data_IF_341896196500
#
_entry.id   IF_341896196500
#
_cell.length_a   1.000
_cell.length_b   1.000
_cell.length_c   1.000
_cell.angle_alpha   90.00
_cell.angle_beta   90.00
_cell.angle_gamma   90.00
#
_symmetry.space_group_name_H-M   'P 1'
#
loop_
_entity.id
_entity.type
_entity.pdbx_description
1 polymer ?
#
# COMPACT_ATOMS: atom_id res chain seq x y z
N UNK A 1 -2.84 24.44 -1.31
CA UNK A 1 -3.05 23.86 -2.80
C UNK A 1 -4.41 23.26 -2.43
N UNK A 2 -5.29 23.46 -3.42
CA UNK A 2 -6.67 23.34 -3.91
C UNK A 2 -6.80 21.99 -3.67
N UNK A 3 -8.03 21.72 -2.74
CA UNK A 3 -8.41 20.39 -2.56
C UNK A 3 -9.01 19.58 -3.81
N UNK A 4 -9.46 19.77 -5.21
CA UNK A 4 -9.91 19.93 -6.24
C UNK A 4 -8.25 19.65 -7.14
N UNK A 5 -7.25 20.00 -7.30
CA UNK A 5 -5.72 19.35 -7.15
C UNK A 5 -5.30 18.06 -7.27
N UNK A 6 -5.48 18.41 -5.68
CA UNK A 6 -5.12 16.31 -4.61
C UNK A 6 -5.90 15.35 -5.13
N UNK A 7 -7.18 15.79 -5.45
CA UNK A 7 -8.43 14.76 -6.37
C UNK A 7 -8.20 13.87 -7.68
N UNK A 8 -7.09 15.48 -8.48
CA UNK A 8 -6.75 15.10 -9.65
C UNK A 8 -5.63 14.13 -9.59
N UNK A 9 -4.96 14.36 -8.61
CA UNK A 9 -3.21 13.20 -8.86
C UNK A 9 -3.67 11.71 -7.70
N UNK A 10 -4.45 11.56 -6.92
CA UNK A 10 -5.55 10.52 -6.96
C UNK A 10 -6.25 9.76 -8.34
N UNK A 11 -6.83 10.40 -9.17
CA UNK A 11 -7.36 10.11 -10.07
C UNK A 11 -6.42 9.58 -10.96
N UNK A 12 -4.82 10.28 -11.39
CA UNK A 12 -4.00 9.75 -11.99
C UNK A 12 -2.98 8.87 -11.56
N UNK A 13 -2.98 8.46 -10.17
CA UNK A 13 -2.33 7.40 -9.64
C UNK A 13 -3.45 6.26 -9.63
N UNK A 14 -4.75 6.17 -9.35
CA UNK A 14 -5.82 5.26 -9.90
C UNK A 14 -5.77 4.46 -11.12
N UNK A 15 -5.60 5.23 -12.32
CA UNK A 15 -5.80 5.24 -13.50
C UNK A 15 -4.18 5.28 -14.38
N UNK A 16 -3.46 5.52 -14.00
CA UNK A 16 -2.28 5.83 -14.72
C UNK A 16 -0.91 4.74 -13.94
N UNK A 17 -1.27 3.67 -13.54
CA UNK A 17 -0.43 3.09 -12.75
C UNK A 17 0.51 2.01 -13.87
N UNK A 18 1.62 2.88 -13.76
CA UNK A 18 2.65 2.45 -14.45
C UNK A 18 3.25 1.21 -14.09
N UNK A 19 2.89 0.49 -12.77
CA UNK A 19 3.68 -0.27 -11.93
C UNK A 19 3.34 -1.80 -12.73
N UNK A 20 2.93 -1.94 -14.03
CA UNK A 20 2.94 -3.45 -14.50
C UNK A 20 4.29 -2.97 -16.23
N UNK A 21 3.99 -1.84 -16.29
CA UNK A 21 4.61 -1.97 -17.10
C UNK A 21 6.24 -2.35 -17.20
N UNK A 22 6.85 -3.39 -18.29
CA UNK A 22 8.03 -4.01 -18.30
C UNK A 22 8.24 -4.83 -17.28
N UNK A 23 7.19 -5.41 -16.46
CA UNK A 23 7.72 -6.74 -15.82
C UNK A 23 6.99 -8.11 -16.65
N UNK A 24 7.68 -9.34 -16.58
CA UNK A 24 7.62 -10.75 -17.23
C UNK A 24 5.97 -11.54 -15.99
N UNK A 25 5.09 -12.10 -16.57
CA UNK A 25 4.55 -12.71 -15.85
C UNK A 25 4.62 -13.44 -14.51
N UNK A 26 5.63 -13.90 -15.14
CA UNK A 26 6.84 -14.53 -13.76
C UNK A 26 6.84 -13.59 -12.86
N UNK A 27 7.15 -12.35 -12.72
CA UNK A 27 7.53 -11.36 -12.10
C UNK A 27 6.50 -10.51 -11.24
N UNK A 28 5.27 -10.96 -12.04
CA UNK A 28 4.26 -10.23 -11.44
C UNK A 28 3.62 -10.88 -10.27
N UNK A 29 4.10 -13.00 -10.52
CA UNK A 29 3.56 -13.29 -9.68
C UNK A 29 4.43 -13.91 -8.56
N UNK A 30 5.49 -13.06 -8.72
CA UNK A 30 6.28 -13.11 -7.45
C UNK A 30 6.42 -11.92 -6.56
N UNK A 31 5.86 -12.36 -5.01
CA UNK A 31 5.57 -10.80 -4.16
C UNK A 31 6.78 -10.87 -3.72
N UNK A 32 7.23 -9.35 -3.56
CA UNK A 32 8.66 -8.82 -3.30
C UNK A 32 8.63 -9.26 -1.57
N UNK A 33 10.46 -9.64 -1.13
CA UNK A 33 10.40 -9.51 0.22
C UNK A 33 9.85 -8.87 1.13
N UNK A 34 10.08 -7.48 0.65
CA UNK A 34 9.64 -6.59 1.29
C UNK A 34 8.28 -5.77 0.54
N UNK A 35 6.80 -6.30 0.84
CA UNK A 35 6.39 -6.04 -0.56
C UNK A 35 5.08 -5.15 0.99
N UNK A 36 4.42 -4.58 0.38
CA UNK A 36 3.72 -3.15 1.02
C UNK A 36 2.57 -3.75 1.38
N UNK A 37 1.90 -4.84 1.32
CA UNK A 37 0.97 -5.20 1.85
C UNK A 37 1.73 -6.31 3.29
N UNK A 38 2.75 -6.50 3.16
CA UNK A 38 3.56 -7.07 4.26
C UNK A 38 3.99 -6.06 5.01
N UNK A 39 3.46 -5.01 5.69
CA UNK A 39 3.80 -3.31 6.13
C UNK A 39 2.87 -3.05 7.09
N UNK A 40 2.95 -3.31 8.56
CA UNK A 40 1.88 -2.65 9.36
C UNK A 40 0.97 -1.74 9.37
N UNK A 41 2.06 -0.43 8.17
CA UNK A 41 1.32 0.90 7.89
C UNK A 41 0.55 0.55 6.88
N UNK A 42 0.01 -0.60 6.22
CA UNK A 42 -0.50 -0.49 4.77
C UNK A 42 -2.18 -1.01 5.02
N UNK A 43 -3.12 -0.24 4.87
CA UNK A 43 -4.46 -0.69 5.01
C UNK A 43 -4.77 -1.18 3.71
N UNK A 44 -5.49 -2.46 3.70
CA UNK A 44 -5.75 -2.94 2.14
C UNK A 44 -7.72 -2.19 2.29
N UNK A 45 -7.82 -2.04 0.87
CA UNK A 45 -9.70 -1.31 0.59
C UNK A 45 -10.34 -2.77 0.62
N UNK A 46 -11.03 -3.30 1.23
CA UNK A 46 -11.79 -4.40 2.05
C UNK A 46 -12.83 -4.25 0.40
N UNK A 47 -13.07 -3.15 0.07
CA UNK A 47 -14.16 -2.89 -1.31
C UNK A 47 -14.02 -4.15 -2.46
N UNK A 48 -12.68 -3.56 -2.93
CA UNK A 48 -11.71 -4.33 -3.52
C UNK A 48 -11.38 -5.00 -3.83
N UNK A 49 -11.14 -6.53 -4.31
CA UNK A 49 -10.43 -7.33 -4.44
C UNK A 49 -9.25 -7.62 -5.41
N UNK A 50 -8.80 -6.13 -5.76
CA UNK A 50 -7.41 -6.37 -6.63
C UNK A 50 -6.72 -5.90 -5.53
N UNK A 51 -6.54 -5.75 -4.93
CA UNK A 51 -5.23 -5.54 -3.63
C UNK A 51 -4.88 -4.08 -3.47
N UNK A 52 -5.58 -3.22 -3.99
CA UNK A 52 -5.29 -2.28 -3.81
C UNK A 52 -5.60 -1.65 -2.13
N UNK A 53 -4.69 -0.52 -1.93
CA UNK A 53 -4.69 -0.16 0.03
C UNK A 53 -4.12 0.92 -0.39
N UNK A 54 -4.25 1.73 1.13
CA UNK A 54 -3.42 2.77 1.31
C UNK A 54 -2.30 2.58 2.55
N UNK A 55 -1.63 3.83 2.65
CA UNK A 55 -0.67 4.01 3.21
C UNK A 55 -0.83 4.82 4.37
N UNK A 56 -0.62 4.41 5.93
CA UNK A 56 -1.28 5.58 7.12
C UNK A 56 -0.33 6.61 6.81
N UNK A 57 0.98 6.05 6.56
CA UNK A 57 2.15 6.96 6.78
C UNK A 57 2.59 8.00 5.64
N UNK A 58 2.60 7.55 4.50
CA UNK A 58 3.32 8.04 3.37
C UNK A 58 1.85 8.73 2.52
N UNK A 59 1.55 9.74 2.19
CA UNK A 59 1.03 10.23 1.33
C UNK A 59 0.89 10.70 -0.11
N UNK A 60 -0.21 11.00 -0.69
CA UNK A 60 -0.04 10.76 -1.97
C UNK A 60 0.93 11.68 -2.82
N UNK A 61 1.50 11.47 -3.59
CA UNK A 61 2.76 12.45 -4.47
C UNK A 61 4.37 11.81 -3.75
N UNK A 62 4.01 10.67 -2.72
CA UNK A 62 4.83 9.71 -2.45
C UNK A 62 5.24 8.95 -4.33
N UNK A 63 6.33 8.48 -4.37
CA UNK A 63 6.82 7.62 -5.19
C UNK A 63 7.80 6.53 -4.76
N UNK A 64 7.65 5.81 -4.66
CA UNK A 64 8.65 4.59 -3.83
C UNK A 64 9.92 3.79 -5.28
N UNK A 65 9.18 4.35 -6.26
CA UNK A 65 9.97 3.67 -7.91
C UNK A 65 11.40 4.67 -8.17
N UNK A 66 10.75 6.13 -7.98
CA UNK A 66 12.00 7.24 -7.80
C UNK A 66 13.23 6.36 -7.36
N UNK A 67 14.55 6.89 -7.77
CA UNK A 67 15.38 7.08 -7.29
C UNK A 67 16.51 8.37 -7.18
N UNK A 68 16.17 8.74 -5.99
CA UNK A 68 16.00 8.77 -4.41
C UNK A 68 14.63 8.17 -4.64
N UNK A 69 14.33 7.66 -2.97
CA UNK A 69 12.30 7.30 -3.34
C UNK A 69 12.01 8.77 -2.61
N UNK A 70 10.84 9.51 -3.75
CA UNK A 70 10.58 10.49 -2.86
C UNK A 70 9.31 9.81 -1.30
N UNK A 71 9.62 10.54 -0.92
CA UNK A 71 8.76 10.19 1.03
C UNK A 71 7.86 11.27 1.30
N UNK A 72 6.51 11.45 1.16
CA UNK A 72 5.98 12.63 1.51
C UNK A 72 4.77 11.79 2.74
N UNK A 73 4.99 12.76 3.81
CA UNK A 73 4.59 12.14 5.17
C UNK A 73 3.76 13.47 5.65
N UNK A 74 3.43 14.45 4.89
CA UNK A 74 2.26 15.71 4.97
C UNK A 74 1.03 15.51 3.77
N UNK A 75 0.22 15.78 4.54
CA UNK A 75 -0.88 15.39 3.79
C UNK A 75 -2.59 14.32 4.13
N UNK A 76 -3.79 14.81 4.05
CA UNK A 76 -4.98 13.96 4.77
C UNK A 76 -4.79 12.65 4.07
N UNK A 77 -4.40 12.90 2.46
CA UNK A 77 -4.93 11.45 1.27
C UNK A 77 -3.37 10.58 1.61
N UNK A 78 -4.06 9.44 2.31
CA UNK A 78 -2.89 8.44 2.44
C UNK A 78 -2.82 8.25 1.24
N UNK A 79 -1.52 7.40 0.54
CA UNK A 79 -0.50 7.01 -0.57
C UNK A 79 -1.07 5.79 -0.64
N UNK A 80 -2.17 5.63 -1.71
CA UNK A 80 -2.43 4.50 -2.43
C UNK A 80 -1.87 3.46 -3.58
N UNK A 81 -1.15 2.27 -3.09
CA UNK A 81 -0.28 1.23 -3.39
C UNK A 81 -1.67 0.19 -3.45
N UNK A 82 -0.35 -0.95 -3.99
CA UNK A 82 -1.53 -2.41 -3.99
C UNK A 82 -0.48 -3.03 -3.46
N UNK A 83 -0.92 -4.12 -2.83
CA UNK A 83 -0.32 -4.98 -2.24
C UNK A 83 0.95 -5.46 -2.58
N UNK A 84 1.76 -5.96 -3.85
CA UNK A 84 2.44 -6.35 -3.94
C UNK A 84 3.45 -5.36 -4.60
N UNK A 85 3.58 -4.14 -4.29
CA UNK A 85 4.35 -2.82 -4.61
C UNK A 85 5.60 -3.45 -3.76
N UNK A 86 6.45 -3.13 -4.27
CA UNK A 86 7.82 -2.84 -3.91
C UNK A 86 8.30 -2.09 -2.50
N UNK A 87 8.63 -2.25 -1.59
CA UNK A 87 8.54 -1.31 -0.72
C UNK A 87 10.01 -1.52 0.18
N UNK A 88 10.86 -1.75 -0.44
CA UNK A 88 12.61 -2.17 0.16
C UNK A 88 13.09 -1.09 -0.30
N UNK A 89 12.72 0.38 -0.75
CA UNK A 89 12.84 1.18 -0.60
C UNK A 89 12.71 2.49 0.51
N UNK A 90 11.54 1.81 1.31
CA UNK A 90 10.88 2.80 2.13
C UNK A 90 11.30 2.88 3.07
N UNK A 91 11.37 3.74 3.70
CA UNK A 91 12.29 3.87 5.69
C UNK A 91 11.15 3.44 6.70
N UNK A 92 10.36 3.55 6.13
CA UNK A 92 8.74 3.59 7.30
C UNK A 92 8.67 1.95 7.09
N UNK A 93 8.73 1.22 6.43
CA UNK A 93 8.55 -0.32 6.40
C UNK A 93 8.82 -1.14 7.53
N UNK A 94 7.75 -0.97 8.23
CA UNK A 94 7.97 -2.46 9.55
C UNK A 94 7.22 -3.61 9.03
N UNK A 95 7.81 -4.27 8.99
CA UNK A 95 7.42 -5.87 8.68
C UNK A 95 6.29 -6.20 10.03
N UNK A 96 5.26 -6.52 9.40
CA UNK A 96 3.94 -6.89 10.39
C UNK A 96 4.52 -8.14 11.04
N UNK A 97 4.39 -8.23 12.34
CA UNK A 97 4.27 -9.60 13.04
C UNK A 97 3.70 -10.83 13.10
N UNK A 98 2.76 -10.59 12.47
CA UNK A 98 1.73 -11.58 12.04
C UNK A 98 1.85 -12.80 11.39
N UNK A 99 1.65 -13.75 11.94
CA UNK A 99 2.05 -14.98 11.84
C UNK A 99 0.85 -15.93 10.97
N UNK A 100 0.88 -15.94 9.21
CA UNK A 100 -0.14 -16.11 8.49
C UNK A 100 0.12 -17.44 8.43
N UNK A 101 -0.03 -18.55 9.79
CA UNK A 101 -0.35 -19.84 9.85
C UNK A 101 -1.54 -20.33 10.62
N UNK A 102 -2.14 -19.68 11.00
CA UNK A 102 -3.42 -20.03 11.66
C UNK A 102 -4.62 -19.45 11.23
N UNK A 103 -5.93 -20.31 10.63
CA UNK A 103 -6.76 -19.79 10.39
C UNK A 103 -7.60 -18.81 11.05
N UNK A 104 -7.55 -19.37 12.35
CA UNK A 104 -8.24 -18.34 13.25
C UNK A 104 -7.43 -16.90 13.41
N UNK A 105 -6.47 -16.61 13.19
CA UNK A 105 -5.87 -15.17 12.98
C UNK A 105 -6.17 -14.32 11.59
N UNK A 106 -6.71 -15.43 10.88
CA UNK A 106 -7.36 -15.30 9.53
C UNK A 106 -8.26 -14.55 9.10
N UNK A 107 -9.11 -15.59 10.33
CA UNK A 107 -10.48 -15.35 10.11
C UNK A 107 -11.03 -14.14 11.24
N UNK A 108 -10.61 -13.51 12.62
CA UNK A 108 -10.65 -12.76 13.25
C UNK A 108 -10.36 -11.46 12.76
N UNK A 109 -11.26 -10.42 12.79
CA UNK A 109 -11.68 -9.23 12.37
C UNK A 109 -10.65 -8.12 13.10
N UNK A 110 -10.26 -8.63 14.48
CA UNK A 110 -9.03 -7.64 14.77
C UNK A 110 -7.55 -8.11 13.98
N UNK A 111 -7.19 -8.60 12.88
CA UNK A 111 -5.84 -9.70 12.76
C UNK A 111 -5.62 -9.07 10.83
N UNK A 112 -7.53 -9.25 10.02
CA UNK A 112 -7.31 -9.14 8.96
C UNK A 112 -6.94 -7.60 8.44
N UNK A 113 -6.37 -7.29 7.78
CA UNK A 113 -5.69 -6.14 6.27
C UNK A 113 -6.62 -4.98 6.15
N UNK A 114 -8.03 -5.82 5.90
CA UNK A 114 -8.99 -4.92 5.44
C UNK A 114 -10.02 -4.42 6.73
N UNK A 115 -9.77 -4.65 8.18
CA UNK A 115 -10.62 -4.38 9.42
C UNK A 115 -9.80 -3.80 10.08
N UNK A 116 -8.36 -3.54 9.70
CA UNK A 116 -7.19 -2.98 10.46
C UNK A 116 -7.41 -1.28 10.18
N UNK A 117 -8.65 -0.85 9.54
CA UNK A 117 -9.21 0.59 9.59
C UNK A 117 -9.93 0.92 10.90
N UNK A 118 -10.26 0.34 11.64
CA UNK A 118 -11.26 0.11 12.65
C UNK A 118 -10.15 -0.11 14.13
N UNK A 119 -9.33 -0.65 13.93
CA UNK A 119 -8.19 -0.01 15.39
C UNK A 119 -7.59 1.41 15.50
N UNK A 120 -8.65 1.55 16.87
CA UNK A 120 -8.37 3.18 17.62
C UNK A 120 -6.87 3.40 17.18
N UNK A 121 -6.80 4.65 16.82
CA UNK A 121 -5.46 5.30 16.70
C UNK A 121 -5.31 6.13 18.03
#
# INVERSE_FOLDING_TARGET
MSRRSEWREVRKAIVGGKGSVGKTVEEREKMPEKACGLCKNFSENAKEADGRGTCGILKMGSDLREDPPKLVTEGEIGLITFINTDGGKCRYFTKMALIDKDLGETADPSFRRAHRQMEKV
#
